data_IF_971364732752
#
_entry.id   IF_971364732752
#
_cell.length_a   1.000
_cell.length_b   1.000
_cell.length_c   1.000
_cell.angle_alpha   90.00
_cell.angle_beta   90.00
_cell.angle_gamma   90.00
#
_symmetry.space_group_name_H-M   'P 1'
#
loop_
_entity.id
_entity.type
_entity.pdbx_description
1 polymer ?
#
# COMPACT_ATOMS: atom_id res chain seq x y z
N UNK A 1 16.52 -34.89 -32.44
CA UNK A 1 15.15 -34.61 -31.86
C UNK A 1 14.23 -33.84 -32.88
N UNK A 2 13.08 -33.64 -33.24
CA UNK A 2 11.72 -33.78 -34.00
C UNK A 2 11.27 -32.62 -33.30
N UNK A 3 10.57 -31.22 -34.17
CA UNK A 3 9.64 -30.02 -33.67
C UNK A 3 8.88 -30.40 -32.90
N UNK A 4 8.29 -31.39 -32.60
CA UNK A 4 6.96 -31.75 -31.98
C UNK A 4 7.69 -32.28 -30.17
N UNK A 5 9.10 -32.87 -30.54
CA UNK A 5 9.78 -33.26 -29.02
C UNK A 5 10.46 -32.08 -28.80
N UNK A 6 10.50 -31.27 -29.38
CA UNK A 6 11.59 -29.87 -28.89
C UNK A 6 10.54 -29.21 -28.14
N UNK A 7 9.47 -28.52 -29.23
CA UNK A 7 8.02 -27.90 -28.27
C UNK A 7 7.24 -28.72 -27.25
N UNK A 8 7.10 -30.12 -27.05
CA UNK A 8 6.87 -30.69 -25.58
C UNK A 8 8.39 -30.32 -24.77
N UNK A 9 9.78 -30.64 -24.52
CA UNK A 9 10.65 -30.27 -24.03
C UNK A 9 11.01 -28.86 -22.97
N UNK A 10 10.52 -27.75 -24.13
CA UNK A 10 10.50 -26.43 -23.98
C UNK A 10 9.33 -26.51 -22.85
N UNK A 11 8.16 -26.85 -23.16
CA UNK A 11 6.82 -26.54 -22.26
C UNK A 11 7.35 -27.28 -20.95
N UNK A 12 8.12 -27.99 -20.71
CA UNK A 12 8.32 -29.03 -19.20
C UNK A 12 9.53 -28.08 -19.08
N UNK A 13 10.55 -27.49 -19.87
CA UNK A 13 11.78 -26.54 -19.23
C UNK A 13 11.28 -24.94 -18.55
N UNK A 14 9.90 -24.45 -19.41
CA UNK A 14 9.18 -23.64 -18.98
C UNK A 14 8.64 -23.29 -17.79
N UNK A 15 8.58 -24.76 -17.02
CA UNK A 15 7.53 -24.75 -15.92
C UNK A 15 8.80 -24.90 -14.63
N UNK A 16 10.11 -25.44 -14.66
CA UNK A 16 10.83 -25.32 -13.79
C UNK A 16 11.99 -24.07 -13.66
N UNK A 17 11.92 -23.93 -12.10
CA UNK A 17 12.76 -22.45 -11.96
C UNK A 17 14.35 -23.14 -11.40
N UNK A 18 14.98 -23.15 -12.74
CA UNK A 18 16.63 -23.23 -12.61
C UNK A 18 17.78 -22.42 -13.24
N UNK A 19 18.38 -22.56 -13.12
CA UNK A 19 19.85 -21.72 -14.08
C UNK A 19 19.86 -22.31 -15.31
N UNK A 20 19.98 -21.33 -16.54
CA UNK A 20 20.10 -21.96 -17.56
C UNK A 20 21.38 -23.42 -18.42
N UNK A 21 22.11 -23.40 -17.04
CA UNK A 21 23.03 -24.73 -17.23
C UNK A 21 22.39 -26.09 -16.45
N UNK A 22 21.42 -26.13 -15.94
CA UNK A 22 20.31 -26.90 -15.06
C UNK A 22 19.53 -27.78 -15.97
N UNK A 23 18.92 -26.46 -17.10
CA UNK A 23 17.50 -26.49 -18.20
C UNK A 23 18.64 -27.20 -19.46
N UNK A 24 19.83 -26.81 -19.64
CA UNK A 24 20.20 -28.37 -20.59
C UNK A 24 20.61 -29.17 -20.34
N UNK A 25 21.09 -29.61 -18.80
CA UNK A 25 20.66 -31.46 -18.13
C UNK A 25 19.64 -31.74 -18.56
N UNK A 26 18.32 -31.19 -18.13
CA UNK A 26 17.32 -31.31 -18.20
C UNK A 26 16.74 -31.49 -19.95
N UNK A 27 17.07 -30.80 -20.24
CA UNK A 27 16.74 -30.89 -21.67
C UNK A 27 17.50 -31.88 -22.36
N UNK A 28 18.81 -32.71 -22.42
CA UNK A 28 19.37 -33.84 -22.92
C UNK A 28 18.17 -34.77 -22.29
N UNK A 29 18.30 -35.31 -20.98
CA UNK A 29 17.97 -36.09 -20.29
C UNK A 29 16.20 -36.63 -20.65
N UNK A 30 15.04 -35.34 -20.96
CA UNK A 30 14.30 -36.07 -21.54
C UNK A 30 14.56 -36.25 -23.24
N UNK A 31 15.73 -36.23 -23.64
CA UNK A 31 15.62 -36.10 -25.14
C UNK A 31 16.18 -37.67 -25.23
N UNK A 32 16.82 -38.26 -23.86
CA UNK A 32 17.32 -39.64 -24.45
C UNK A 32 16.03 -40.21 -23.82
N UNK A 33 15.17 -40.31 -22.85
CA UNK A 33 14.18 -41.27 -22.23
C UNK A 33 13.23 -40.99 -23.45
N UNK A 34 12.97 -40.20 -24.39
CA UNK A 34 11.66 -40.04 -25.89
C UNK A 34 12.59 -41.17 -26.38
N UNK A 35 13.83 -40.85 -26.61
CA UNK A 35 14.45 -42.13 -27.90
C UNK A 35 14.43 -43.34 -27.22
N UNK A 36 14.38 -43.61 -26.33
CA UNK A 36 14.91 -44.67 -25.15
C UNK A 36 12.82 -45.66 -25.62
N UNK A 37 12.19 -44.56 -25.35
CA UNK A 37 10.60 -44.90 -25.31
C UNK A 37 10.05 -45.26 -26.29
N UNK A 38 10.88 -44.24 -27.12
CA UNK A 38 9.79 -44.51 -28.58
C UNK A 38 10.29 -45.17 -29.28
N UNK A 39 11.73 -46.36 -29.32
CA UNK A 39 12.03 -47.40 -30.01
C UNK A 39 11.18 -49.10 -29.37
N UNK A 40 11.02 -48.27 -28.17
CA UNK A 40 10.20 -49.97 -27.11
C UNK A 40 8.77 -49.58 -27.50
N UNK A 41 8.14 -48.45 -27.71
CA UNK A 41 6.87 -48.67 -27.80
C UNK A 41 6.30 -48.23 -29.42
N UNK A 42 7.26 -48.08 -30.36
CA UNK A 42 7.10 -48.05 -31.49
C UNK A 42 6.57 -46.71 -31.73
N UNK A 43 6.40 -45.75 -30.68
CA UNK A 43 5.51 -44.28 -30.78
C UNK A 43 6.57 -43.08 -30.60
N UNK A 44 6.20 -42.09 -31.41
CA UNK A 44 6.88 -40.68 -31.73
C UNK A 44 6.31 -39.51 -30.96
N UNK A 45 5.25 -39.55 -30.58
CA UNK A 45 4.33 -38.83 -29.97
C UNK A 45 4.73 -38.83 -28.81
N UNK A 46 5.61 -37.35 -28.54
CA UNK A 46 6.07 -36.97 -26.69
C UNK A 46 4.77 -37.35 -25.77
N UNK A 47 3.46 -36.89 -26.25
CA UNK A 47 2.90 -37.44 -24.86
C UNK A 47 2.56 -38.77 -24.17
N UNK A 48 2.32 -39.32 -25.42
CA UNK A 48 1.93 -40.42 -25.36
C UNK A 48 3.45 -41.39 -24.60
N UNK A 49 4.94 -40.71 -25.19
CA UNK A 49 6.33 -41.56 -24.15
C UNK A 49 6.49 -40.94 -23.00
N UNK A 50 5.92 -40.02 -23.18
CA UNK A 50 6.41 -39.00 -21.50
C UNK A 50 5.16 -39.32 -20.47
N UNK A 51 4.06 -38.54 -21.30
CA UNK A 51 2.76 -38.14 -20.49
C UNK A 51 2.28 -36.74 -20.64
N UNK A 52 1.80 -35.99 -19.81
CA UNK A 52 2.09 -34.72 -19.75
C UNK A 52 2.94 -33.91 -19.19
N UNK A 53 3.38 -32.80 -19.48
CA UNK A 53 4.30 -32.16 -19.73
C UNK A 53 4.77 -31.35 -18.26
N UNK A 54 3.43 -31.44 -17.65
CA UNK A 54 3.13 -31.07 -16.55
C UNK A 54 3.66 -32.02 -15.14
N UNK A 55 3.70 -33.21 -15.67
CA UNK A 55 3.40 -34.11 -14.67
C UNK A 55 5.07 -34.58 -14.45
N UNK A 56 6.08 -34.47 -15.96
CA UNK A 56 7.36 -34.66 -16.05
C UNK A 56 8.02 -33.45 -15.49
N UNK A 57 7.12 -32.07 -15.37
CA UNK A 57 8.08 -31.36 -15.02
C UNK A 57 8.44 -31.45 -13.46
N UNK A 58 7.26 -31.89 -12.61
CA UNK A 58 7.37 -32.29 -11.40
C UNK A 58 7.73 -33.28 -10.88
N UNK A 59 8.01 -34.46 -11.83
CA UNK A 59 9.00 -35.82 -10.98
C UNK A 59 10.93 -34.73 -11.49
N UNK A 60 10.72 -34.31 -12.24
CA UNK A 60 12.08 -33.68 -12.45
C UNK A 60 12.32 -32.51 -11.13
N UNK A 61 11.19 -31.77 -10.86
CA UNK A 61 11.24 -30.84 -10.04
C UNK A 61 11.64 -31.09 -8.40
N UNK A 62 11.02 -32.05 -8.44
CA UNK A 62 10.57 -33.13 -7.02
C UNK A 62 12.49 -33.88 -7.02
N UNK A 63 12.66 -34.50 -7.70
CA UNK A 63 14.34 -35.20 -7.71
C UNK A 63 15.11 -34.02 -7.57
N UNK A 64 14.99 -33.32 -8.07
CA UNK A 64 16.59 -31.99 -7.63
C UNK A 64 15.90 -31.19 -6.41
N UNK A 65 14.56 -31.20 -5.55
CA UNK A 65 14.46 -30.08 -4.57
C UNK A 65 14.27 -28.48 -5.19
N UNK A 66 13.74 -28.47 -6.13
CA UNK A 66 13.59 -26.50 -7.09
C UNK A 66 12.69 -26.77 -7.22
N UNK A 67 11.62 -25.72 -7.36
CA UNK A 67 11.02 -24.97 -6.96
C UNK A 67 9.94 -25.01 -8.87
N UNK A 68 9.10 -25.03 -9.17
CA UNK A 68 8.02 -24.85 -10.48
C UNK A 68 8.12 -23.32 -10.30
N UNK A 69 7.62 -23.09 -11.68
CA UNK A 69 7.19 -21.66 -12.09
C UNK A 69 6.05 -22.00 -12.24
N UNK A 70 4.93 -21.86 -10.79
CA UNK A 70 3.56 -21.79 -11.10
C UNK A 70 2.78 -21.30 -12.20
N UNK A 71 2.28 -22.01 -12.88
CA UNK A 71 0.67 -22.08 -13.45
C UNK A 71 0.21 -22.95 -14.35
N UNK A 72 -0.41 -23.54 -13.74
CA UNK A 72 -1.77 -25.14 -14.21
C UNK A 72 -2.37 -25.26 -13.10
N UNK A 73 -3.49 -25.18 -13.54
CA UNK A 73 -4.48 -25.86 -12.82
C UNK A 73 -5.48 -26.91 -13.53
N UNK A 74 -5.58 -28.51 -12.96
CA UNK A 74 -5.36 -30.04 -12.93
C UNK A 74 -6.89 -29.80 -12.58
N UNK A 75 -8.26 -30.58 -13.18
CA UNK A 75 -9.15 -30.66 -13.09
C UNK A 75 -9.85 -32.40 -13.64
N UNK A 76 -9.56 -33.21 -12.87
CA UNK A 76 -9.44 -34.82 -13.52
C UNK A 76 -10.99 -34.68 -14.23
N UNK A 77 -11.06 -35.58 -15.63
CA UNK A 77 -12.04 -35.72 -16.47
C UNK A 77 -13.09 -36.82 -16.00
N UNK A 78 -12.65 -37.29 -14.97
CA UNK A 78 -13.54 -38.34 -14.70
C UNK A 78 -14.11 -37.73 -12.97
N UNK A 79 -15.42 -37.82 -13.21
CA UNK A 79 -16.24 -36.72 -11.94
C UNK A 79 -16.75 -37.97 -11.25
N UNK A 80 -17.31 -38.20 -10.30
CA UNK A 80 -18.14 -38.75 -9.02
C UNK A 80 -19.34 -37.70 -9.04
N UNK A 81 -20.83 -37.86 -9.14
CA UNK A 81 -21.88 -36.99 -8.40
C UNK A 81 -21.58 -35.48 -8.98
N UNK A 82 -20.84 -35.16 -10.22
CA UNK A 82 -20.70 -33.84 -11.22
C UNK A 82 -19.60 -33.50 -10.45
N UNK A 83 -18.93 -33.56 -9.38
CA UNK A 83 -17.38 -33.57 -8.85
C UNK A 83 -16.36 -34.08 -9.35
N UNK A 84 -15.42 -33.35 -10.36
CA UNK A 84 -14.24 -34.33 -10.35
C UNK A 84 -13.45 -35.24 -9.05
N UNK A 85 -12.82 -36.23 -9.64
CA UNK A 85 -12.34 -37.12 -7.96
C UNK A 85 -11.13 -36.32 -8.02
N UNK A 86 -10.29 -35.49 -8.88
CA UNK A 86 -9.08 -35.13 -8.04
C UNK A 86 -9.54 -33.46 -8.55
N UNK A 87 -9.48 -32.57 -7.94
CA UNK A 87 -9.65 -30.91 -8.43
C UNK A 87 -7.82 -30.75 -7.56
N UNK A 88 -6.78 -30.17 -8.05
CA UNK A 88 -6.02 -29.60 -7.24
C UNK A 88 -5.95 -28.00 -7.52
N UNK A 89 -6.25 -26.78 -6.73
CA UNK A 89 -6.18 -26.10 -7.00
C UNK A 89 -4.86 -25.62 -6.10
N UNK A 90 -3.40 -25.19 -7.42
CA UNK A 90 -2.80 -24.66 -6.72
C UNK A 90 -2.86 -22.88 -6.90
N UNK A 91 -3.24 -22.76 -5.36
CA UNK A 91 -2.83 -21.26 -5.16
C UNK A 91 -1.83 -20.65 -5.71
N UNK A 92 -1.91 -20.05 -6.23
CA UNK A 92 -0.85 -18.70 -6.66
C UNK A 92 0.41 -18.35 -5.26
N UNK A 93 1.78 -18.61 -5.16
CA UNK A 93 2.33 -18.41 -4.55
C UNK A 93 3.38 -17.11 -5.29
N UNK A 94 2.16 -15.93 -5.15
CA UNK A 94 2.54 -14.61 -5.24
C UNK A 94 2.27 -13.83 -4.08
N UNK A 95 2.69 -14.33 -2.78
CA UNK A 95 2.51 -13.48 -1.69
C UNK A 95 1.72 -14.15 -0.38
N UNK A 96 2.65 -14.40 0.61
CA UNK A 96 2.68 -14.45 1.90
C UNK A 96 0.80 -13.98 2.53
N UNK A 97 0.41 -14.92 2.76
CA UNK A 97 -1.09 -14.60 4.15
C UNK A 97 -0.84 -15.48 5.54
N UNK A 98 -0.79 -14.31 6.26
CA UNK A 98 -1.21 -14.96 7.81
C UNK A 98 -2.30 -14.03 8.36
N UNK A 99 -3.09 -15.09 9.24
CA UNK A 99 -3.91 -14.98 10.20
C UNK A 99 -3.93 -15.44 11.41
N UNK A 100 -3.69 -14.96 12.44
CA UNK A 100 -3.29 -14.76 14.68
C UNK A 100 -4.69 -16.05 14.15
N UNK A 101 -4.70 -17.04 15.28
CA UNK A 101 -5.42 -17.82 15.46
C UNK A 101 -6.05 -16.87 16.57
N UNK A 102 -5.94 -16.58 17.32
CA UNK A 102 -6.57 -15.79 18.24
C UNK A 102 -7.36 -14.29 17.62
N UNK A 103 -8.63 -14.73 17.90
CA UNK A 103 -9.99 -13.81 16.93
C UNK A 103 -10.78 -12.87 18.05
N UNK A 104 -11.27 -11.58 17.39
CA UNK A 104 -12.11 -10.46 18.43
C UNK A 104 -13.47 -10.56 17.42
N UNK A 105 -14.40 -11.15 17.61
CA UNK A 105 -15.81 -11.09 16.94
C UNK A 105 -15.41 -11.60 15.95
N UNK A 106 -14.90 -12.25 15.80
CA UNK A 106 -14.36 -13.18 14.18
C UNK A 106 -13.09 -12.65 13.82
N UNK A 107 -12.64 -11.25 14.03
CA UNK A 107 -12.17 -10.83 13.26
C UNK A 107 -10.22 -10.78 14.08
N UNK A 108 -9.36 -11.20 12.97
CA UNK A 108 -8.19 -11.57 13.46
C UNK A 108 -7.45 -10.74 14.12
N UNK A 109 -6.47 -10.98 15.57
CA UNK A 109 -5.82 -9.71 16.28
C UNK A 109 -4.81 -9.32 15.09
N UNK A 110 -4.16 -10.04 14.08
CA UNK A 110 -2.82 -10.10 13.17
C UNK A 110 -3.56 -10.54 12.01
N UNK A 111 -3.28 -9.57 10.98
CA UNK A 111 -3.24 -10.33 9.75
C UNK A 111 -2.84 -9.59 8.39
N UNK A 112 -1.49 -10.48 8.00
CA UNK A 112 -0.61 -9.98 6.95
C UNK A 112 -1.09 -10.56 5.55
N UNK A 113 -1.29 -9.80 4.61
CA UNK A 113 -1.74 -10.37 3.01
C UNK A 113 -0.52 -9.65 2.03
N UNK A 114 0.15 -10.41 2.03
CA UNK A 114 1.59 -9.70 0.93
C UNK A 114 0.71 -9.86 -0.91
N UNK A 115 -0.21 -10.99 -0.78
CA UNK A 115 -0.46 -11.34 -2.11
C UNK A 115 -0.97 -9.63 -3.10
N UNK A 116 -0.04 -9.82 -4.42
CA UNK A 116 -0.67 -9.10 -5.09
C UNK A 116 -2.24 -8.10 -5.32
N UNK A 117 -2.10 -7.43 -4.41
CA UNK A 117 -4.11 -6.30 -4.56
C UNK A 117 -4.77 -7.47 -3.35
N UNK A 118 -3.68 -8.40 -2.44
CA UNK A 118 -4.21 -9.07 -1.34
C UNK A 118 -5.03 -7.90 -0.04
N UNK A 119 -5.79 -8.66 0.06
CA UNK A 119 -6.68 -7.17 1.13
C UNK A 119 -6.63 -8.39 2.34
N UNK A 120 -5.98 -7.28 3.21
CA UNK A 120 -5.87 -7.69 5.05
C UNK A 120 -7.01 -7.20 5.62
N UNK A 121 -7.43 -7.76 6.28
CA UNK A 121 -8.38 -7.16 7.60
C UNK A 121 -8.00 -7.90 8.77
N UNK A 122 -8.39 -7.05 9.78
CA UNK A 122 -7.83 -7.71 11.34
C UNK A 122 -7.79 -6.26 12.62
N UNK A 123 -7.54 -6.26 13.51
CA UNK A 123 -7.17 -5.43 14.45
C UNK A 123 -5.77 -4.45 14.11
N UNK A 124 -5.23 -5.44 13.98
CA UNK A 124 -3.75 -4.73 12.96
C UNK A 124 -3.14 -5.56 11.74
N UNK A 125 -3.66 -4.74 10.82
CA UNK A 125 -3.44 -5.47 9.08
C UNK A 125 -2.95 -4.54 8.86
N UNK A 126 -1.86 -5.52 7.55
CA UNK A 126 -0.68 -5.32 6.58
C UNK A 126 -1.15 -5.72 5.29
N UNK A 127 -0.90 -5.31 4.03
CA UNK A 127 -0.90 -5.57 3.19
C UNK A 127 -1.21 -4.11 2.05
N UNK A 128 -1.08 -4.99 0.75
CA UNK A 128 -1.57 -4.09 -0.12
C UNK A 128 -2.53 -3.36 -0.16
N UNK A 129 -3.92 -3.80 0.12
CA UNK A 129 -4.71 -3.50 0.67
C UNK A 129 -4.86 -3.78 2.19
N UNK A 130 -5.31 -3.16 3.26
CA UNK A 130 -5.41 -3.18 4.67
C UNK A 130 -6.66 -2.37 5.07
N UNK A 131 -7.36 -3.13 5.93
CA UNK A 131 -8.33 -2.75 6.50
C UNK A 131 -8.57 -3.41 8.12
N UNK A 132 -8.39 -2.30 9.21
CA UNK A 132 -8.51 -2.46 10.40
C UNK A 132 -8.21 -1.85 11.56
N UNK A 133 -7.87 -1.44 12.88
CA UNK A 133 -7.96 -0.14 13.56
C UNK A 133 -6.50 0.26 13.55
N UNK A 134 -5.46 -0.63 13.15
CA UNK A 134 -4.15 -0.44 12.77
C UNK A 134 -3.94 -0.44 11.77
N UNK A 135 -3.96 0.13 10.67
CA UNK A 135 -3.26 -0.37 8.92
C UNK A 135 -2.05 -0.17 8.58
N UNK A 136 -1.79 -0.79 8.13
CA UNK A 136 -0.28 -0.69 6.92
C UNK A 136 -0.40 -0.93 6.11
N UNK A 137 -0.21 -0.40 5.12
CA UNK A 137 -0.64 -0.83 3.70
C UNK A 137 -0.64 0.52 2.54
N UNK A 138 -0.44 0.00 0.97
CA UNK A 138 -0.26 1.00 -0.06
C UNK A 138 -1.63 1.76 0.21
N UNK A 139 -3.23 0.88 0.25
CA UNK A 139 -4.43 1.68 0.61
C UNK A 139 -4.51 1.15 1.88
N UNK A 140 -4.54 1.73 3.15
CA UNK A 140 -4.78 1.43 3.95
C UNK A 140 -6.24 1.98 4.82
N UNK A 141 -6.90 0.92 5.21
CA UNK A 141 -8.40 1.97 5.58
C UNK A 141 -8.68 1.57 7.26
N UNK A 142 -8.99 2.77 7.80
CA UNK A 142 -9.04 2.68 9.66
C UNK A 142 -8.99 3.53 10.57
N UNK A 143 -8.77 2.74 11.71
CA UNK A 143 -8.59 3.90 12.91
C UNK A 143 -7.63 5.15 12.88
N UNK A 144 -6.66 3.82 12.92
CA UNK A 144 -5.28 4.95 12.86
C UNK A 144 -4.68 3.84 11.36
N UNK A 145 -3.99 4.70 10.31
CA UNK A 145 -4.10 4.44 8.91
C UNK A 145 -2.68 4.71 8.54
N UNK A 146 -1.74 4.60 8.11
CA UNK A 146 -0.50 4.23 7.60
C UNK A 146 -0.09 3.85 6.35
N UNK A 147 0.18 4.77 4.77
CA UNK A 147 0.45 4.29 3.85
C UNK A 147 0.18 5.08 2.53
N UNK A 148 0.12 5.14 1.32
CA UNK A 148 0.50 5.99 0.51
C UNK A 148 -0.84 6.68 0.05
N UNK A 149 -2.03 5.87 0.22
CA UNK A 149 -3.49 6.10 0.44
C UNK A 149 -3.56 6.35 1.94
N UNK A 150 -4.26 6.75 2.44
CA UNK A 150 -4.65 6.91 4.00
C UNK A 150 -6.20 7.44 3.93
N UNK A 151 -7.13 6.31 4.52
CA UNK A 151 -8.30 6.13 5.17
C UNK A 151 -8.69 6.24 6.20
N UNK A 152 -8.77 7.36 7.21
CA UNK A 152 -8.18 7.39 8.62
C UNK A 152 -10.19 7.59 9.52
N UNK A 153 -9.90 7.42 10.58
CA UNK A 153 -11.04 7.93 11.73
C UNK A 153 -10.15 8.67 12.12
N UNK A 154 -9.06 8.34 12.91
CA UNK A 154 -8.57 9.17 14.05
C UNK A 154 -7.02 9.82 13.16
N UNK A 155 -6.31 8.60 13.36
CA UNK A 155 -4.93 9.50 12.38
C UNK A 155 -4.74 8.91 11.14
N UNK A 156 -4.63 9.71 10.08
CA UNK A 156 -3.84 9.07 8.91
C UNK A 156 -2.67 9.89 8.57
N UNK A 157 -1.49 8.72 7.96
CA UNK A 157 -0.47 9.59 7.91
C UNK A 157 -0.38 8.67 6.10
N UNK A 158 0.54 9.02 5.55
CA UNK A 158 0.31 9.04 4.44
C UNK A 158 0.91 10.26 2.81
N UNK A 159 0.77 9.27 1.61
CA UNK A 159 1.12 10.10 0.46
C UNK A 159 -0.21 11.43 0.28
N UNK A 160 -1.30 10.50 -0.01
CA UNK A 160 -2.33 11.40 0.21
C UNK A 160 -3.24 10.65 1.63
N UNK A 161 -3.59 11.23 2.45
CA UNK A 161 -4.60 10.99 3.45
C UNK A 161 -5.56 12.02 4.36
N UNK A 162 -6.52 11.17 4.11
CA UNK A 162 -8.09 11.59 4.65
C UNK A 162 -8.58 10.89 6.01
N UNK A 163 -8.42 11.93 7.47
CA UNK A 163 -8.84 11.54 8.57
C UNK A 163 -9.60 12.59 9.11
N UNK A 164 -10.84 11.47 9.93
CA UNK A 164 -11.79 12.47 10.85
C UNK A 164 -11.60 13.57 11.34
N UNK A 165 -9.95 13.27 12.49
CA UNK A 165 -9.43 13.84 13.18
C UNK A 165 -8.11 14.41 13.21
N UNK A 166 -6.91 13.71 12.40
CA UNK A 166 -5.41 14.19 12.41
C UNK A 166 -5.48 13.53 11.06
N UNK A 167 -4.60 14.36 10.06
CA UNK A 167 -3.82 14.21 8.90
C UNK A 167 -2.47 14.44 8.81
N UNK A 168 -1.02 13.65 8.47
CA UNK A 168 -0.04 13.75 7.88
C UNK A 168 0.70 13.43 6.09
N UNK A 169 0.58 14.52 5.84
CA UNK A 169 0.96 13.88 4.27
C UNK A 169 1.25 14.89 3.60
N UNK A 170 1.46 14.45 2.12
CA UNK A 170 1.69 14.85 0.82
C UNK A 170 0.53 15.93 0.46
N UNK A 171 -0.68 15.64 0.28
CA UNK A 171 -1.91 15.76 0.47
C UNK A 171 -2.63 15.37 1.63
N UNK A 172 -3.34 16.64 2.84
CA UNK A 172 -3.71 15.51 3.81
C UNK A 172 -5.00 16.87 3.86
N UNK A 173 -6.02 16.00 4.44
CA UNK A 173 -7.41 15.95 4.47
C UNK A 173 -7.77 16.18 5.54
N UNK A 174 -8.61 16.79 6.80
CA UNK A 174 -8.71 16.45 8.18
C UNK A 174 -9.96 16.91 8.87
N UNK A 175 -10.47 16.20 9.46
CA UNK A 175 -11.70 16.97 10.79
C UNK A 175 -10.74 18.03 11.29
N UNK A 176 -10.20 17.83 11.85
CA UNK A 176 -9.33 18.79 13.01
C UNK A 176 -8.36 19.41 12.77
N UNK A 177 -7.20 18.85 11.91
CA UNK A 177 -5.76 18.79 12.53
C UNK A 177 -5.18 18.44 11.08
N UNK A 178 -4.69 19.44 10.09
CA UNK A 178 -3.72 18.65 9.22
C UNK A 178 -2.39 19.04 9.03
N UNK A 179 -1.20 18.08 8.67
CA UNK A 179 -0.31 18.71 8.48
C UNK A 179 0.22 18.02 6.81
N UNK A 180 0.71 19.03 6.03
CA UNK A 180 0.90 18.81 4.69
C UNK A 180 1.68 19.85 3.74
N UNK A 181 1.84 19.05 2.41
CA UNK A 181 2.51 20.01 1.65
C UNK A 181 0.78 20.55 0.69
N UNK A 182 -0.10 20.15 1.11
CA UNK A 182 -1.33 21.02 0.58
C UNK A 182 -2.53 20.20 1.83
N UNK A 183 -2.58 21.03 2.45
CA UNK A 183 -3.28 20.70 3.62
C UNK A 183 -5.07 21.45 3.90
N UNK A 184 -5.80 20.87 4.25
CA UNK A 184 -6.83 21.04 4.38
C UNK A 184 -7.71 20.67 5.71
N UNK A 185 -8.49 21.44 6.05
CA UNK A 185 -8.83 21.39 7.59
C UNK A 185 -9.71 21.98 7.91
N UNK A 186 -11.05 21.29 8.64
CA UNK A 186 -12.30 22.27 9.19
C UNK A 186 -12.01 23.25 10.44
N UNK A 187 -10.63 23.07 11.12
CA UNK A 187 -10.09 23.72 12.41
C UNK A 187 -8.91 23.95 12.12
N UNK A 188 -8.01 23.31 11.62
CA UNK A 188 -6.58 23.80 11.85
C UNK A 188 -5.41 23.12 10.55
N UNK A 189 -5.04 24.08 10.13
CA UNK A 189 -3.79 23.55 9.00
C UNK A 189 -2.66 24.06 9.25
N UNK A 190 -1.59 23.13 8.87
CA UNK A 190 -0.11 23.97 8.80
C UNK A 190 0.34 23.27 7.61
N UNK A 191 1.17 23.97 6.49
CA UNK A 191 1.18 23.11 5.15
C UNK A 191 2.27 24.17 4.64
N UNK A 192 2.26 23.90 3.17
CA UNK A 192 2.82 24.49 1.96
C UNK A 192 1.30 25.59 1.46
N UNK A 193 0.46 24.89 1.27
CA UNK A 193 -0.45 25.23 0.60
C UNK A 193 -1.83 25.03 1.97
N UNK A 194 -2.14 25.52 3.07
CA UNK A 194 -3.24 25.57 4.13
C UNK A 194 -4.28 26.49 4.24
N UNK A 195 -5.67 25.23 3.97
CA UNK A 195 -6.43 25.75 4.03
C UNK A 195 -7.57 25.52 5.53
N UNK A 196 -7.70 26.12 5.74
CA UNK A 196 -8.87 25.68 7.39
C UNK A 196 -9.60 26.61 7.68
N UNK A 197 -10.67 26.67 8.65
CA UNK A 197 -11.82 27.77 9.33
C UNK A 197 -10.97 28.96 9.98
N UNK A 198 -10.34 27.97 11.16
CA UNK A 198 -9.92 28.82 12.35
C UNK A 198 -8.35 29.41 12.11
N UNK A 199 -7.97 28.26 12.04
CA UNK A 199 -6.47 29.04 11.73
C UNK A 199 -5.32 28.06 10.41
N UNK A 200 -4.59 28.79 9.98
CA UNK A 200 -3.85 28.34 9.03
C UNK A 200 -2.38 28.84 9.29
N UNK A 201 -1.63 27.95 8.86
CA UNK A 201 0.44 28.40 8.81
C UNK A 201 0.92 27.95 7.83
N UNK A 202 1.16 28.72 7.01
CA UNK A 202 2.00 27.89 5.34
C UNK A 202 2.92 28.82 4.66
N UNK A 203 3.11 28.45 3.88
CA UNK A 203 3.62 29.18 2.39
C UNK A 203 2.36 30.17 1.81
N UNK A 204 1.15 29.45 1.52
CA UNK A 204 0.21 29.86 1.34
C UNK A 204 -1.38 29.78 2.32
N UNK A 205 -1.84 30.85 3.08
CA UNK A 205 -2.46 30.55 4.48
C UNK A 205 -3.89 30.68 4.01
N UNK A 206 -5.01 30.15 3.92
CA UNK A 206 -6.46 30.76 3.96
C UNK A 206 -7.22 30.13 5.43
N UNK A 207 -7.64 31.26 6.25
CA UNK A 207 -8.39 30.78 7.43
C UNK A 207 -8.93 31.87 8.41
N UNK A 208 -9.64 32.26 9.26
CA UNK A 208 -10.26 33.63 10.30
C UNK A 208 -8.54 33.73 10.96
N UNK A 209 -7.70 33.26 11.42
CA UNK A 209 -6.46 33.37 11.76
C UNK A 209 -5.77 32.74 10.78
N UNK A 210 -4.77 33.69 9.78
CA UNK A 210 -3.49 32.71 8.87
C UNK A 210 -2.20 34.10 9.27
N UNK A 211 -1.21 33.33 9.06
CA UNK A 211 0.26 33.38 8.93
C UNK A 211 0.99 32.46 8.09
N UNK A 212 1.94 33.32 7.50
CA UNK A 212 2.49 32.70 6.33
C UNK A 212 3.10 33.50 5.30
N UNK A 213 3.37 33.08 4.07
CA UNK A 213 3.51 34.24 2.83
C UNK A 213 3.02 35.14 2.11
N UNK A 214 1.94 34.54 2.15
CA UNK A 214 0.52 34.81 1.17
C UNK A 214 -0.74 34.38 2.11
N UNK A 215 -1.33 35.18 2.48
CA UNK A 215 -2.30 34.67 3.55
C UNK A 215 -3.74 35.18 2.67
N UNK A 216 -5.24 34.77 2.95
CA UNK A 216 -6.55 35.09 2.76
C UNK A 216 -7.09 35.17 4.08
N UNK A 217 -7.12 35.77 4.59
CA UNK A 217 -7.65 35.63 6.29
C UNK A 217 -8.48 36.91 6.70
N UNK A 218 -9.33 36.65 8.20
CA UNK A 218 -10.46 38.22 8.75
C UNK A 218 -8.97 38.83 9.57
N UNK A 219 -7.73 38.04 10.38
CA UNK A 219 -7.11 38.63 11.14
C UNK A 219 -5.13 37.16 10.54
N UNK A 220 -4.51 38.23 10.53
CA UNK A 220 -2.95 37.45 10.44
C UNK A 220 -2.28 38.04 9.92
N UNK A 221 -1.05 37.75 9.89
CA UNK A 221 0.54 38.09 9.60
C UNK A 221 1.62 37.73 8.05
N UNK A 222 1.27 38.41 7.37
CA UNK A 222 1.98 37.74 5.62
C UNK A 222 3.30 38.76 5.92
N UNK A 223 4.51 37.98 5.52
CA UNK A 223 5.66 38.56 4.79
C UNK A 223 5.56 39.15 3.17
N UNK A 224 4.74 38.46 2.42
CA UNK A 224 4.50 38.54 0.70
C UNK A 224 3.86 39.69 0.46
N UNK A 225 2.68 39.00 0.53
CA UNK A 225 1.07 39.50 0.32
C UNK A 225 -0.47 39.10 1.42
N UNK A 226 -0.65 39.58 1.60
CA UNK A 226 -2.22 39.44 2.49
C UNK A 226 -3.18 39.96 1.87
N UNK A 227 -4.41 39.34 1.96
CA UNK A 227 -5.73 39.76 1.67
C UNK A 227 -6.88 39.77 3.26
N UNK A 228 -7.28 40.72 3.29
CA UNK A 228 -8.01 40.33 4.85
C UNK A 228 -8.50 41.51 5.35
N UNK A 229 -9.55 41.73 6.60
CA UNK A 229 -9.62 42.77 7.23
C UNK A 229 -8.80 43.76 8.14
N UNK A 230 -8.10 42.98 8.77
CA UNK A 230 -7.09 42.94 9.79
C UNK A 230 -5.58 42.39 9.44
N UNK A 231 -5.14 42.44 8.42
CA UNK A 231 -4.06 41.35 8.14
C UNK A 231 -2.66 42.72 8.12
N UNK A 232 -1.89 42.23 8.26
CA UNK A 232 -0.48 42.88 8.66
C UNK A 232 1.08 42.22 8.26
N UNK A 233 1.68 43.06 7.83
CA UNK A 233 3.18 42.34 7.72
C UNK A 233 3.61 42.05 9.00
N UNK A 234 4.83 40.45 8.57
CA UNK A 234 4.84 40.18 9.89
C UNK A 234 6.05 41.00 10.98
N UNK A 235 6.11 40.69 11.98
CA UNK A 235 7.26 41.85 13.16
C UNK A 235 7.89 40.69 13.44
N UNK A 236 9.31 41.17 13.92
CA UNK A 236 9.64 40.17 15.01
C UNK A 236 9.58 40.18 16.24
N UNK A 237 8.39 40.52 16.59
CA UNK A 237 7.63 40.77 17.75
C UNK A 237 6.36 39.88 18.22
N UNK A 238 6.52 38.39 18.13
CA UNK A 238 5.47 37.56 18.49
C UNK A 238 4.40 37.81 19.57
N UNK A 239 5.15 38.62 20.58
CA UNK A 239 3.71 38.70 21.81
C UNK A 239 3.21 39.95 21.31
N UNK A 240 3.36 40.79 20.61
CA UNK A 240 3.16 41.93 19.44
C UNK A 240 1.84 40.99 18.32
N UNK A 241 2.24 40.10 18.37
CA UNK A 241 1.57 39.61 16.69
C UNK A 241 0.46 39.12 17.66
N UNK A 242 0.52 38.31 18.75
CA UNK A 242 -0.48 37.51 19.65
C UNK A 242 -1.37 38.15 20.00
N UNK A 243 -0.76 39.34 21.11
CA UNK A 243 -2.01 40.48 21.33
C UNK A 243 -2.92 40.66 20.44
N UNK A 244 -2.38 41.40 19.09
CA UNK A 244 -3.08 41.76 18.21
C UNK A 244 -4.16 40.39 17.68
N UNK A 245 -3.96 39.65 17.51
CA UNK A 245 -4.50 38.42 17.22
C UNK A 245 -5.89 38.57 17.97
N UNK A 246 -5.38 37.94 19.50
CA UNK A 246 -6.26 38.15 20.48
C UNK A 246 -7.19 38.77 20.62
N UNK A 247 -7.07 40.43 20.67
CA UNK A 247 -7.80 41.50 20.40
C UNK A 247 -9.04 41.55 19.45
N UNK A 248 -8.21 40.82 18.55
CA UNK A 248 -9.06 40.96 17.05
C UNK A 248 -10.17 39.76 17.01
N UNK A 249 -9.69 38.30 17.78
CA UNK A 249 -10.40 37.35 17.83
C UNK A 249 -10.78 36.74 19.04
N UNK A 250 -11.43 37.23 19.94
CA UNK A 250 -11.65 36.64 20.98
C UNK A 250 -12.35 35.48 21.52
N UNK A 251 -13.26 35.36 20.81
CA UNK A 251 -13.79 33.61 20.71
C UNK A 251 -12.85 32.58 19.89
N UNK A 252 -11.42 33.19 19.68
CA UNK A 252 -10.77 31.71 19.08
C UNK A 252 -10.37 30.68 20.50
N UNK A 253 -11.23 29.22 19.92
CA UNK A 253 -10.44 28.39 21.21
C UNK A 253 -9.13 27.81 21.96
N UNK A 254 -9.22 27.54 23.09
CA UNK A 254 -8.08 27.48 23.60
C UNK A 254 -7.23 26.73 23.24
N UNK A 255 -7.74 25.77 22.00
CA UNK A 255 -6.80 24.61 21.41
C UNK A 255 -6.05 25.14 20.08
N UNK A 256 -7.06 26.15 19.58
CA UNK A 256 -6.24 26.88 18.56
C UNK A 256 -5.07 27.88 18.83
N UNK A 257 -5.34 28.58 20.69
CA UNK A 257 -4.87 29.39 20.80
C UNK A 257 -2.88 28.38 21.19
N UNK A 258 -3.53 27.77 22.15
CA UNK A 258 -2.19 26.56 22.21
C UNK A 258 -1.50 26.13 21.09
N UNK A 259 -2.10 25.64 20.35
CA UNK A 259 -1.24 25.29 18.42
C UNK A 259 -0.46 26.29 17.97
N UNK A 260 -1.27 27.75 17.68
CA UNK A 260 -0.61 28.98 17.44
C UNK A 260 0.90 29.28 18.01
N UNK A 261 0.35 29.52 19.11
CA UNK A 261 1.49 29.71 20.60
C UNK A 261 3.03 29.07 20.27
N UNK A 262 2.55 27.19 20.06
CA UNK A 262 3.75 26.86 19.79
C UNK A 262 4.09 26.57 18.24
N UNK A 263 3.52 26.78 16.97
CA UNK A 263 3.93 27.77 15.86
C UNK A 263 5.02 28.67 15.69
N UNK A 264 4.79 29.93 16.41
CA UNK A 264 5.15 30.91 16.74
C UNK A 264 6.47 30.85 17.83
N UNK A 265 6.27 30.39 18.51
CA UNK A 265 7.93 29.61 18.88
C UNK A 265 9.24 28.89 18.26
N UNK A 266 8.10 28.25 17.50
CA UNK A 266 8.93 27.23 16.85
C UNK A 266 9.51 28.28 15.58
N UNK A 267 8.93 29.04 15.11
CA UNK A 267 9.93 30.28 14.63
C UNK A 267 11.23 31.19 14.86
N UNK A 268 10.76 31.26 16.20
CA UNK A 268 11.71 32.36 17.10
C UNK A 268 12.82 31.45 17.28
N UNK A 269 12.24 30.35 17.35
CA UNK A 269 13.83 29.06 17.43
C UNK A 269 14.48 28.90 16.14
N UNK A 270 14.29 29.26 15.52
CA UNK A 270 15.06 29.18 13.76
C UNK A 270 15.87 30.42 13.72
N UNK A 271 15.53 31.23 14.54
CA UNK A 271 16.41 32.88 14.36
C UNK A 271 17.61 32.27 15.32
#
# INVERSE_FOLDING_TARGET
MNKAHKRYVNKVLRRIDCSNSYKKRIRNDLHIMMEEKALELNESDPYKLLGEPEQVAEEFAENMGVNLFTKYQYVSEKTILGTPVIQINNHNYRGYEYKSKKTIMGIPLVHINNKPLGVAKGIIACGSISIGIISLGGISIGVISFGGVSFALLLGIGGAALSGVVSIGGLAVAGLFAIGGAAFSNYISIGGAAIAKEFAYGGYAKAKVAIGKEINAKVGFYSESGKGEFVRKIVEDTQLMKDYIYSKVPDLSSFVKGVMDKCMYFVDSLR
#
